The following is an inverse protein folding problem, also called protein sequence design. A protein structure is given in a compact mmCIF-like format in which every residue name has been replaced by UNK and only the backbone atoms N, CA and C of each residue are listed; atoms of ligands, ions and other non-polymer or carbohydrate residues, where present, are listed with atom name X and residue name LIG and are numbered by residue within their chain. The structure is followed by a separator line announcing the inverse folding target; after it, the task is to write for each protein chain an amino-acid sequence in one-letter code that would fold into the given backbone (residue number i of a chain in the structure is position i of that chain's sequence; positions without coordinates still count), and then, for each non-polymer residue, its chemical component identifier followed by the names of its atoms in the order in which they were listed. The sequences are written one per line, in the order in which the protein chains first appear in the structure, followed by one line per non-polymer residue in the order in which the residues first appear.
data_IF_977454486132
#
_entry.id   IF_977454486132
#
_cell.length_a   1.000
_cell.length_b   1.000
_cell.length_c   1.000
_cell.angle_alpha   90.00
_cell.angle_beta   90.00
_cell.angle_gamma   90.00
#
_symmetry.space_group_name_H-M   'P 1'
#
loop_
_entity.id
_entity.type
_entity.pdbx_description
1 polymer ?
#
# COMPACT_ATOMS: atom_id res chain seq x y z
N UNK A 1 24.57 -2.16 29.96
CA UNK A 1 23.61 -2.94 28.47
C UNK A 1 25.38 -3.74 27.81
N UNK A 2 24.88 -4.74 27.25
CA UNK A 2 25.90 -5.48 26.25
C UNK A 2 26.53 -4.42 25.22
N UNK A 3 27.47 -5.06 24.70
CA UNK A 3 28.71 -4.25 23.76
C UNK A 3 27.90 -3.72 22.80
N UNK A 4 27.28 -2.98 22.02
CA UNK A 4 27.01 -3.19 20.37
C UNK A 4 27.80 -3.57 19.33
N UNK A 5 27.62 -4.91 18.82
CA UNK A 5 28.43 -5.32 17.77
C UNK A 5 27.73 -5.19 16.36
N UNK A 6 28.05 -4.61 15.49
CA UNK A 6 27.66 -4.20 14.15
C UNK A 6 27.65 -5.43 13.61
N UNK A 7 28.93 -6.29 13.45
CA UNK A 7 29.49 -7.22 12.83
C UNK A 7 28.33 -8.77 13.44
N UNK A 8 27.53 -8.72 13.88
CA UNK A 8 27.10 -9.90 14.89
C UNK A 8 25.34 -9.98 14.01
N UNK A 9 25.23 -8.39 13.34
CA UNK A 9 23.51 -7.89 12.69
C UNK A 9 23.99 -8.71 11.79
N UNK A 10 23.19 -10.18 11.61
CA UNK A 10 22.96 -11.01 10.70
C UNK A 10 21.65 -10.30 9.94
N UNK A 11 21.64 -10.05 8.55
CA UNK A 11 19.90 -9.95 7.98
C UNK A 11 19.40 -11.10 8.01
N UNK A 12 18.44 -11.86 8.63
CA UNK A 12 18.14 -13.03 8.26
C UNK A 12 17.00 -12.24 6.97
N UNK A 13 17.23 -13.49 5.85
CA UNK A 13 15.92 -13.25 4.82
C UNK A 13 15.14 -14.32 5.30
N UNK A 14 13.70 -14.07 5.79
CA UNK A 14 12.61 -15.42 6.35
C UNK A 14 11.79 -15.77 5.18
N UNK A 15 12.47 -15.99 3.92
CA UNK A 15 12.12 -16.64 2.78
C UNK A 15 11.01 -15.36 2.18
N UNK A 16 10.00 -16.32 1.62
CA UNK A 16 9.05 -15.56 0.63
C UNK A 16 8.27 -14.63 1.45
N UNK A 17 7.83 -13.17 0.59
CA UNK A 17 7.17 -11.71 1.33
C UNK A 17 5.50 -12.54 1.51
N UNK A 18 5.74 -12.34 2.70
CA UNK A 18 3.91 -12.58 3.01
C UNK A 18 2.72 -11.99 2.35
N UNK A 19 3.36 -10.63 1.90
CA UNK A 19 2.41 -9.43 1.94
C UNK A 19 2.12 -9.59 0.10
N UNK A 20 3.07 -9.55 -0.69
CA UNK A 20 3.17 -9.86 -1.77
C UNK A 20 2.76 -11.36 -2.36
N UNK A 21 2.95 -12.56 -1.57
CA UNK A 21 2.62 -13.61 -1.29
C UNK A 21 1.07 -14.01 -1.46
N UNK A 22 0.36 -13.52 -0.73
CA UNK A 22 -1.12 -13.56 0.01
C UNK A 22 -1.57 -12.95 -1.15
N UNK A 23 -1.28 -11.84 -2.09
CA UNK A 23 -2.14 -11.00 -2.75
C UNK A 23 -2.96 -11.52 -4.07
N UNK A 24 -2.57 -13.06 -4.21
CA UNK A 24 -3.40 -13.19 -5.72
C UNK A 24 -4.79 -14.39 -4.85
N UNK A 25 -4.38 -14.86 -3.31
CA UNK A 25 -5.15 -15.37 -3.02
C UNK A 25 -6.49 -14.27 -2.31
N UNK A 26 -5.91 -13.27 -2.06
CA UNK A 26 -7.11 -11.85 -1.65
C UNK A 26 -7.73 -11.63 -2.70
N UNK A 27 -7.03 -11.11 -4.15
CA UNK A 27 -7.61 -10.76 -5.22
C UNK A 27 -8.06 -11.14 -5.63
N UNK A 28 -8.48 -13.25 -5.79
CA UNK A 28 -9.34 -13.83 -6.27
C UNK A 28 -10.40 -13.78 -5.23
N UNK A 29 -10.86 -13.47 -3.84
CA UNK A 29 -11.84 -13.32 -2.84
C UNK A 29 -12.19 -11.97 -3.12
N UNK A 30 -11.45 -11.16 -3.52
CA UNK A 30 -12.30 -9.43 -3.56
C UNK A 30 -13.29 -9.70 -5.02
N UNK A 31 -12.62 -10.18 -6.29
CA UNK A 31 -13.43 -10.57 -7.63
C UNK A 31 -14.52 -11.37 -7.02
N UNK A 32 -14.60 -12.16 -6.47
CA UNK A 32 -16.03 -13.06 -6.21
C UNK A 32 -17.24 -12.16 -5.36
N UNK A 33 -16.64 -11.18 -4.80
CA UNK A 33 -17.55 -10.09 -3.93
C UNK A 33 -18.75 -9.48 -4.82
N UNK A 34 -17.89 -8.76 -6.29
CA UNK A 34 -18.83 -8.11 -7.17
C UNK A 34 -18.73 -6.65 -7.01
N UNK A 35 -17.02 -6.42 -6.56
CA UNK A 35 -17.08 -5.05 -6.06
C UNK A 35 -16.34 -3.92 -7.37
N UNK A 36 -16.49 -3.24 -7.22
CA UNK A 36 -16.53 -1.88 -8.16
C UNK A 36 -15.43 -2.28 -9.26
N UNK A 37 -15.77 -2.02 -10.57
CA UNK A 37 -14.69 -2.30 -11.29
C UNK A 37 -13.44 -1.45 -11.29
N UNK A 38 -13.65 -0.39 -10.91
CA UNK A 38 -12.27 0.30 -10.67
C UNK A 38 -11.20 -0.58 -9.64
N UNK A 39 -11.20 -0.91 -8.69
CA UNK A 39 -10.93 -1.79 -7.88
C UNK A 39 -10.02 -3.21 -8.44
N UNK A 40 -11.24 -3.77 -9.15
CA UNK A 40 -10.46 -5.10 -9.86
C UNK A 40 -9.59 -5.02 -10.91
N UNK A 41 -9.82 -3.65 -11.39
CA UNK A 41 -8.68 -3.63 -13.03
C UNK A 41 -7.35 -2.85 -11.85
N UNK A 42 -7.34 -2.23 -11.14
CA UNK A 42 -5.84 -1.86 -10.09
C UNK A 42 -5.78 -3.06 -9.45
N UNK A 43 -6.34 -3.97 -9.29
CA UNK A 43 -5.33 -5.42 -8.33
C UNK A 43 -5.01 -6.20 -9.23
N UNK A 44 -5.39 -6.23 -10.78
CA UNK A 44 -5.40 -6.58 -11.94
C UNK A 44 -3.64 -6.29 -12.21
N UNK A 45 -3.72 -4.92 -12.40
CA UNK A 45 -2.65 -4.37 -12.44
C UNK A 45 -1.24 -4.39 -11.90
N UNK A 46 -1.72 -4.30 -10.51
CA UNK A 46 -0.78 -4.96 -8.76
C UNK A 46 -0.09 -5.67 -9.84
N UNK A 47 -0.80 -6.91 -9.60
CA UNK A 47 -0.25 -8.61 -10.06
C UNK A 47 0.16 -8.36 -11.06
N UNK A 48 -0.31 -7.80 -12.06
CA UNK A 48 0.74 -7.93 -13.77
C UNK A 48 2.23 -7.21 -13.27
N UNK A 49 2.31 -6.09 -12.82
CA UNK A 49 3.51 -5.53 -11.74
C UNK A 49 4.25 -6.27 -11.48
N UNK A 50 3.95 -6.99 -9.93
CA UNK A 50 4.58 -7.42 -9.69
C UNK A 50 5.22 -8.87 -10.28
N UNK A 51 4.77 -9.53 -11.10
CA UNK A 51 5.12 -10.60 -11.97
C UNK A 51 5.90 -10.40 -12.89
N UNK A 52 5.94 -9.34 -13.43
CA UNK A 52 7.11 -8.60 -14.13
C UNK A 52 8.06 -8.04 -13.19
N UNK A 53 8.04 -7.63 -12.24
CA UNK A 53 8.89 -6.95 -11.51
C UNK A 53 9.97 -8.55 -10.81
N UNK A 54 8.83 -9.29 -10.59
CA UNK A 54 9.73 -10.69 -10.07
C UNK A 54 10.86 -11.59 -11.05
N UNK A 55 10.00 -10.92 -12.66
CA UNK A 55 11.22 -11.68 -13.73
C UNK A 55 12.37 -10.49 -14.17
N UNK A 56 12.17 -9.64 -13.96
CA UNK A 56 13.09 -8.58 -14.08
C UNK A 56 14.27 -8.91 -12.73
N UNK A 57 14.06 -8.81 -11.40
CA UNK A 57 14.55 -8.90 -10.64
C UNK A 57 15.59 -9.94 -10.83
N UNK A 58 14.42 -11.07 -10.83
CA UNK A 58 15.63 -12.29 -11.14
C UNK A 58 16.58 -12.43 -12.74
N UNK A 59 16.24 -11.69 -13.70
CA UNK A 59 17.08 -11.95 -14.82
C UNK A 59 18.49 -10.75 -14.59
N UNK A 60 18.29 -9.47 -13.79
CA UNK A 60 19.37 -9.22 -13.31
C UNK A 60 19.94 -9.51 -12.35
N UNK A 61 19.51 -10.56 -11.72
CA UNK A 61 20.50 -11.74 -10.94
C UNK A 61 21.36 -12.51 -11.95
N UNK A 62 20.73 -12.96 -12.50
CA UNK A 62 21.52 -14.30 -13.69
C UNK A 62 22.60 -13.12 -14.39
N UNK A 63 22.02 -11.82 -15.22
CA UNK A 63 22.93 -11.07 -15.63
C UNK A 63 24.14 -10.47 -14.86
N UNK A 64 24.25 -9.99 -13.54
CA UNK A 64 25.26 -9.37 -12.31
C UNK A 64 25.92 -10.42 -11.64
N UNK A 65 25.43 -11.46 -11.34
CA UNK A 65 25.62 -12.46 -10.51
C UNK A 65 26.15 -11.90 -9.34
N UNK A 66 27.65 -11.59 -8.72
CA UNK A 66 27.61 -11.57 -7.27
C UNK A 66 27.70 -9.54 -7.28
N UNK A 67 27.77 -9.28 -8.74
CA UNK A 67 27.95 -7.75 -8.65
C UNK A 67 26.15 -7.08 -8.32
N UNK A 68 25.15 -8.13 -8.07
CA UNK A 68 23.84 -7.35 -7.86
C UNK A 68 23.83 -6.30 -7.03
N UNK A 69 24.13 -6.62 -5.16
CA UNK A 69 24.30 -5.65 -4.78
C UNK A 69 24.81 -4.49 -4.76
N UNK A 70 25.39 -4.30 -6.01
CA UNK A 70 26.42 -2.62 -5.95
C UNK A 70 25.32 -2.29 -7.18
N UNK A 71 24.43 -2.56 -8.00
CA UNK A 71 24.08 -2.48 -9.46
C UNK A 71 22.70 -1.54 -9.28
N UNK A 72 22.77 0.15 -9.37
CA UNK A 72 21.75 0.94 -9.40
C UNK A 72 20.82 0.47 -10.31
N UNK A 73 20.15 -0.72 -11.29
CA UNK A 73 19.37 -0.88 -11.52
C UNK A 73 18.56 -1.86 -10.82
N UNK A 74 19.35 -2.47 -9.82
CA UNK A 74 18.53 -3.20 -8.48
C UNK A 74 18.20 -2.22 -7.65
N UNK A 75 19.03 -1.14 -6.81
CA UNK A 75 18.66 -0.63 -6.18
C UNK A 75 16.74 0.32 -6.90
N UNK A 76 17.29 0.52 -8.12
CA UNK A 76 15.78 1.51 -8.61
C UNK A 76 14.49 0.00 -8.67
N UNK A 77 15.00 -1.03 -8.77
CA UNK A 77 13.89 -1.94 -8.95
C UNK A 77 13.60 -2.40 -7.02
N UNK A 78 14.51 -2.69 -6.52
CA UNK A 78 14.05 -2.01 -4.73
C UNK A 78 13.07 -0.94 -4.55
N UNK A 79 12.92 -0.30 -4.56
CA UNK A 79 12.43 1.10 -5.17
C UNK A 79 11.31 1.06 -5.73
N UNK A 80 11.05 0.64 -7.03
CA UNK A 80 9.77 -0.27 -7.55
C UNK A 80 8.95 -1.22 -6.41
N UNK A 81 9.81 -1.74 -5.95
CA UNK A 81 8.82 -2.98 -5.26
C UNK A 81 8.45 -2.55 -4.09
N UNK A 82 8.98 -1.32 -3.34
CA UNK A 82 8.78 -0.51 -1.97
C UNK A 82 7.15 -0.08 -2.41
N UNK A 83 7.41 0.69 -3.69
CA UNK A 83 5.76 0.80 -4.07
C UNK A 83 5.04 -0.01 -4.01
N UNK A 84 5.20 -1.09 -4.48
CA UNK A 84 4.45 -2.39 -4.81
C UNK A 84 3.88 -3.43 -3.70
N UNK A 85 4.79 -3.30 -2.82
CA UNK A 85 4.67 -3.85 -1.54
C UNK A 85 3.85 -2.68 -0.99
N UNK A 86 3.87 -1.70 -0.88
CA UNK A 86 3.19 -0.60 -0.05
C UNK A 86 1.36 -0.89 -0.34
N UNK A 87 1.52 -0.69 -2.02
CA UNK A 87 0.07 -0.47 -2.70
C UNK A 87 -0.85 -2.26 -1.85
N UNK A 88 0.18 -3.32 -1.98
CA UNK A 88 -0.35 -4.90 -1.39
C UNK A 88 -0.70 -4.59 -0.24
N UNK A 89 0.15 -3.89 0.48
CA UNK A 89 -0.54 -3.56 1.70
C UNK A 89 -1.56 -2.69 2.18
N UNK A 90 -1.49 -2.21 1.24
CA UNK A 90 -3.00 -1.13 1.17
C UNK A 90 -4.16 -1.88 0.52
N UNK A 91 -4.24 -2.80 -0.15
CA UNK A 91 -5.46 -4.05 -0.57
C UNK A 91 -5.27 -4.38 0.77
N UNK A 92 -4.54 -5.47 1.71
CA UNK A 92 -4.73 -6.34 3.07
C UNK A 92 -5.50 -5.69 3.60
N UNK A 93 -4.49 -4.30 4.12
CA UNK A 93 -5.55 -3.21 4.91
C UNK A 93 -7.23 -3.63 4.86
N UNK A 94 -7.49 -2.59 3.91
CA UNK A 94 -8.78 -2.64 3.53
C UNK A 94 -9.39 -4.02 3.30
N UNK A 95 -9.09 -5.02 2.77
CA UNK A 95 -9.47 -6.52 3.04
C UNK A 95 -9.77 -7.06 4.29
N UNK A 96 -8.56 -7.21 5.16
CA UNK A 96 -9.29 -7.05 6.64
C UNK A 96 -9.62 -6.58 7.70
N UNK A 97 -10.01 -5.47 7.23
CA UNK A 97 -10.64 -4.39 7.93
C UNK A 97 -12.26 -3.65 7.64
N UNK A 98 -12.35 -4.44 5.99
CA UNK A 98 -13.85 -4.17 5.70
C UNK A 98 -15.16 -3.44 6.28
N UNK A 99 -15.31 -4.39 7.86
CA UNK A 99 -16.04 -4.47 8.54
C UNK A 99 -15.47 -2.80 9.37
N UNK A 100 -14.93 -2.28 9.31
CA UNK A 100 -14.57 -1.31 9.89
C UNK A 100 -14.37 0.03 9.24
N UNK A 101 -14.92 1.27 10.17
CA UNK A 101 -14.42 2.88 9.14
C UNK A 101 -13.22 3.10 9.72
N UNK A 102 -12.64 3.16 8.33
CA UNK A 102 -11.07 3.43 8.22
C UNK A 102 -10.92 4.93 7.63
N UNK A 103 -10.47 5.89 7.94
CA UNK A 103 -10.63 7.10 7.78
C UNK A 103 -11.37 8.23 8.20
N UNK A 104 -12.66 7.70 9.14
CA UNK A 104 -13.67 8.04 8.93
C UNK A 104 -14.76 7.92 8.14
N UNK A 105 -14.62 6.87 7.14
CA UNK A 105 -15.09 6.52 6.02
C UNK A 105 -15.92 5.46 6.64
N UNK A 106 -16.98 5.12 5.34
CA UNK A 106 -18.37 3.98 6.03
C UNK A 106 -17.50 2.94 5.62
N UNK A 107 -17.81 1.98 6.29
CA UNK A 107 -17.30 0.51 6.52
C UNK A 107 -16.95 -0.39 5.14
N UNK A 108 -15.93 -0.56 4.48
CA UNK A 108 -15.79 -1.07 3.34
C UNK A 108 -15.57 -0.27 2.05
N UNK A 109 -15.61 1.03 2.63
CA UNK A 109 -15.60 2.06 1.25
C UNK A 109 -13.76 1.97 0.82
N UNK A 110 -13.81 1.87 -0.69
CA UNK A 110 -12.92 1.63 -1.66
C UNK A 110 -12.48 3.02 -2.01
N UNK A 111 -12.88 4.42 -1.97
CA UNK A 111 -12.50 5.67 -2.61
C UNK A 111 -11.29 5.85 -2.11
N UNK A 112 -10.66 5.26 -1.44
CA UNK A 112 -9.01 5.81 -0.57
C UNK A 112 -8.02 4.97 -1.16
N UNK A 113 -8.96 4.00 -1.21
CA UNK A 113 -8.13 2.73 -1.99
C UNK A 113 -7.56 2.40 -3.84
N UNK A 114 -8.40 3.09 -3.85
CA UNK A 114 -8.26 3.24 -5.67
C UNK A 114 -7.21 4.43 -5.86
N UNK A 115 -7.65 5.53 -5.24
CA UNK A 115 -6.49 7.02 -4.90
C UNK A 115 -4.79 6.13 -4.71
N UNK A 116 -4.90 5.40 -3.83
CA UNK A 116 -3.85 4.85 -3.16
C UNK A 116 -3.49 4.18 -3.99
N UNK A 117 -3.97 3.18 -4.71
CA UNK A 117 -3.57 1.96 -5.48
C UNK A 117 -2.86 3.22 -6.91
N UNK A 118 -3.61 3.83 -7.21
CA UNK A 118 -3.34 5.20 -8.92
C UNK A 118 -2.37 5.99 -8.17
N UNK A 119 -2.03 6.48 -7.08
CA UNK A 119 -0.80 6.92 -6.71
C UNK A 119 0.62 6.02 -6.40
N UNK A 120 0.30 4.49 -5.96
CA UNK A 120 1.74 4.28 -5.78
C UNK A 120 2.06 3.36 -7.22
N UNK A 121 1.20 2.94 -7.71
CA UNK A 121 1.26 2.87 -9.14
C UNK A 121 2.01 3.97 -10.05
N UNK A 122 1.78 5.22 -10.43
CA UNK A 122 2.54 5.98 -10.25
C UNK A 122 3.90 6.10 -10.67
N UNK A 123 4.06 5.86 -8.89
CA UNK A 123 5.04 6.07 -8.30
C UNK A 123 6.03 4.76 -8.83
N UNK A 124 5.54 3.38 -9.03
CA UNK A 124 6.60 2.73 -8.99
C UNK A 124 6.75 2.71 -10.78
N UNK A 125 7.17 3.57 -11.51
CA UNK A 125 7.15 3.63 -12.82
C UNK A 125 6.19 3.62 -13.48
N UNK A 126 4.82 3.64 -12.83
CA UNK A 126 3.64 4.25 -13.71
C UNK A 126 4.33 5.59 -14.69
N UNK A 127 3.20 5.71 -15.64
CA UNK A 127 3.25 7.07 -16.54
C UNK A 127 3.64 8.43 -16.21
N UNK A 128 3.53 8.64 -14.98
CA UNK A 128 3.92 10.13 -13.90
C UNK A 128 2.81 10.68 -14.89
N UNK A 129 1.43 10.34 -14.62
CA UNK A 129 0.31 11.05 -14.96
C UNK A 129 -0.23 11.82 -13.47
N UNK A 130 -0.30 12.94 -13.82
CA UNK A 130 -1.39 13.42 -13.03
C UNK A 130 -2.72 12.98 -12.72
N UNK A 131 -2.77 12.54 -11.19
CA UNK A 131 -3.57 11.69 -10.91
C UNK A 131 -5.24 12.09 -11.39
N UNK A 132 -6.02 11.03 -11.50
CA UNK A 132 -7.22 11.31 -12.11
C UNK A 132 -8.02 12.63 -11.13
N UNK A 133 -8.92 13.63 -10.98
CA UNK A 133 -9.26 14.75 -10.58
C UNK A 133 -10.95 13.87 -9.54
N UNK A 134 -11.46 12.97 -10.55
CA UNK A 134 -12.33 11.98 -10.01
C UNK A 134 -12.66 11.01 -8.42
N UNK A 135 -10.94 10.12 -9.40
CA UNK A 135 -10.45 9.53 -8.28
C UNK A 135 -10.14 9.90 -7.13
N UNK A 136 -9.21 11.37 -7.13
CA UNK A 136 -8.65 12.08 -6.14
C UNK A 136 -9.80 12.64 -4.77
N UNK A 137 -10.78 13.38 -5.55
CA UNK A 137 -12.26 13.57 -4.97
C UNK A 137 -12.20 13.33 -3.45
N UNK A 138 -12.78 12.07 -3.74
CA UNK A 138 -13.19 11.11 -2.13
C UNK A 138 -12.09 10.93 -1.10
N UNK A 139 -10.28 10.63 -1.35
CA UNK A 139 -9.73 11.27 -0.51
C UNK A 139 -9.61 12.37 -0.33
N UNK A 140 -9.79 13.32 -1.30
CA UNK A 140 -9.26 15.10 -0.63
C UNK A 140 -10.97 15.11 0.03
N UNK A 141 -11.68 14.93 0.18
CA UNK A 141 -13.25 15.38 1.02
C UNK A 141 -12.72 14.40 2.24
N UNK A 142 -12.38 12.88 2.15
CA UNK A 142 -12.12 12.61 3.10
C UNK A 142 -10.98 13.26 3.99
N UNK A 143 -9.82 13.83 4.16
CA UNK A 143 -8.92 14.73 4.20
C UNK A 143 -9.40 15.89 5.25
N UNK A 144 -10.25 16.54 4.45
CA UNK A 144 -11.03 18.04 4.51
C UNK A 144 -12.06 17.70 6.01
N UNK A 145 -12.71 16.63 5.58
CA UNK A 145 -13.52 16.10 6.48
C UNK A 145 -12.64 16.10 8.21
N UNK A 146 -11.52 14.63 7.95
CA UNK A 146 -10.34 14.92 9.74
C UNK A 146 -10.08 16.02 10.26
N UNK A 147 -9.53 16.95 9.19
CA UNK A 147 -9.33 18.12 9.31
C UNK A 147 -10.32 19.33 9.96
N UNK A 148 -11.34 19.16 9.64
CA UNK A 148 -12.81 19.81 10.41
C UNK A 148 -12.77 19.12 11.79
N UNK A 149 -12.69 17.59 11.71
CA UNK A 149 -13.51 17.27 12.94
C UNK A 149 -12.20 16.92 14.07
N UNK A 150 -10.95 17.62 13.40
CA UNK A 150 -9.51 17.78 14.79
C UNK A 150 -9.27 16.16 14.68
N UNK A 151 -9.21 15.68 13.41
CA UNK A 151 -8.82 14.34 13.66
C UNK A 151 -7.41 14.02 12.86
N UNK A 152 -6.29 13.26 13.59
CA UNK A 152 -5.38 13.17 12.67
C UNK A 152 -5.93 12.24 11.56
N UNK A 153 -4.80 12.40 10.43
CA UNK A 153 -4.97 11.28 9.03
C UNK A 153 -4.18 10.02 9.25
N UNK A 154 -5.03 9.58 9.91
CA UNK A 154 -4.43 7.77 10.36
C UNK A 154 -5.55 7.34 10.22
N UNK A 155 -5.57 5.81 9.72
CA UNK A 155 -6.53 4.58 9.08
C UNK A 155 -7.67 4.36 10.68
N UNK A 156 -6.97 4.83 11.78
CA UNK A 156 -7.55 5.11 12.73
C UNK A 156 -8.02 6.50 13.05
N UNK A 157 -9.28 6.87 12.88
CA UNK A 157 -9.65 8.42 13.09
C UNK A 157 -9.45 8.81 14.64
N UNK A 158 -8.46 9.04 15.26
CA UNK A 158 -8.02 9.34 16.14
C UNK A 158 -7.91 11.10 16.23
N UNK A 159 -8.65 11.68 17.52
CA UNK A 159 -8.62 12.87 17.70
C UNK A 159 -7.52 13.51 18.11
N UNK A 160 -6.81 14.93 17.83
CA UNK A 160 -5.89 15.44 17.94
C UNK A 160 -5.74 16.08 19.43
N UNK A 161 -4.73 16.42 19.95
CA UNK A 161 -4.88 16.50 21.32
C UNK A 161 -5.48 17.79 21.49
N UNK A 162 -5.48 18.63 20.94
CA UNK A 162 -7.09 20.11 20.77
C UNK A 162 -8.74 19.44 20.67
N UNK A 163 -8.65 18.17 20.56
CA UNK A 163 -9.99 18.08 20.40
C UNK A 163 -10.62 18.11 21.54
N UNK A 164 -11.96 18.90 21.70
CA UNK A 164 -12.67 19.35 23.16
C UNK A 164 -13.19 17.59 23.09
N UNK A 165 -13.30 17.21 24.28
CA UNK A 165 -14.03 15.90 24.72
C UNK A 165 -15.10 15.70 24.68
N UNK A 166 -16.14 16.18 23.91
CA UNK A 166 -17.58 16.73 23.88
C UNK A 166 -17.98 15.38 23.13
N UNK A 167 -17.17 15.23 22.01
CA UNK A 167 -18.31 14.73 20.97
C UNK A 167 -18.37 13.49 20.80
N UNK A 168 -17.43 12.18 21.89
CA UNK A 168 -17.18 10.95 21.85
C UNK A 168 -18.02 9.95 22.64
N UNK A 169 -19.18 10.20 23.13
CA UNK A 169 -20.06 9.69 24.12
C UNK A 169 -21.87 9.91 22.94
N UNK A 170 -22.05 9.23 21.62
CA UNK A 170 -23.79 8.87 21.63
C UNK A 170 -23.28 8.03 20.54
N UNK A 171 -23.58 6.72 20.68
CA UNK A 171 -23.84 5.67 19.05
C UNK A 171 -23.05 4.58 18.65
#
# INVERSE_FOLDING_TARGET
MPPFRPDALALSWRGADEVTDALPAVARRISGLGVDGQLLSRLEFLRTALDLLYQDVHDLGLRLGRDAGRSAEVLDRAEQFSFLHAAAGCVHLWWFNRGRSLFGTEPGSTGWLVAALDLLHDRSGGPHIRLDPEVTEAPFVMALTLHAQRRLFSCVALPTAKADPETGATG
#
